data_IF_130377469615
#
_entry.id   IF_130377469615
#
_cell.length_a   1.000
_cell.length_b   1.000
_cell.length_c   1.000
_cell.angle_alpha   90.00
_cell.angle_beta   90.00
_cell.angle_gamma   90.00
#
_symmetry.space_group_name_H-M   'P 1'
#
loop_
_entity.id
_entity.type
_entity.pdbx_description
1 polymer ?
#
# COMPACT_ATOMS: atom_id res chain seq x y z
N UNK A 1 14.64 -11.45 2.51
CA UNK A 1 13.33 -10.36 2.18
C UNK A 1 13.63 -9.30 1.79
N UNK A 2 12.80 -9.03 0.70
CA UNK A 2 13.13 -7.81 0.36
C UNK A 2 11.95 -7.30 0.74
N UNK A 3 11.88 -6.02 0.96
CA UNK A 3 10.75 -4.90 1.49
C UNK A 3 11.15 -3.71 1.19
N UNK A 4 9.91 -2.99 0.75
CA UNK A 4 9.87 -1.71 0.08
C UNK A 4 8.41 -0.81 0.52
N UNK A 5 8.49 0.14 1.34
CA UNK A 5 7.45 1.15 1.54
C UNK A 5 7.30 2.28 0.63
N UNK A 6 5.83 2.50 0.38
CA UNK A 6 5.73 3.35 -0.63
C UNK A 6 4.77 4.38 -0.36
N UNK A 7 5.07 5.73 -0.08
CA UNK A 7 4.28 6.81 0.05
C UNK A 7 3.89 7.04 -0.97
N UNK A 8 2.15 6.65 -1.57
CA UNK A 8 1.77 6.79 -2.60
C UNK A 8 0.62 7.66 -2.70
N UNK A 9 0.16 8.79 -3.46
CA UNK A 9 -0.47 9.74 -3.83
C UNK A 9 0.16 11.22 -3.14
N UNK A 10 1.49 10.88 -3.50
CA UNK A 10 2.42 11.98 -3.23
C UNK A 10 1.95 13.08 -3.97
N UNK A 11 0.85 13.02 -5.53
CA UNK A 11 0.28 14.08 -5.73
C UNK A 11 -0.47 15.12 -5.18
N UNK A 12 -0.75 14.78 -3.71
CA UNK A 12 -1.42 15.38 -2.60
C UNK A 12 -0.69 16.18 -1.83
N UNK A 13 0.18 16.94 -2.29
CA UNK A 13 0.97 17.82 -1.81
C UNK A 13 0.77 18.35 -0.66
N UNK A 14 -0.61 19.36 -1.04
CA UNK A 14 -0.78 20.45 -0.41
C UNK A 14 -1.69 19.53 1.07
N UNK A 15 -2.15 18.45 0.97
CA UNK A 15 -2.95 17.22 2.14
C UNK A 15 -2.02 16.59 2.48
N UNK A 16 -0.11 16.72 2.64
CA UNK A 16 0.83 16.11 2.92
C UNK A 16 0.92 15.65 4.26
N UNK A 17 0.39 14.51 4.98
CA UNK A 17 0.17 14.35 6.43
C UNK A 17 1.63 13.25 6.78
N UNK A 18 2.77 12.89 6.01
CA UNK A 18 3.63 12.29 6.52
C UNK A 18 4.83 12.95 5.62
N UNK A 19 6.34 13.65 6.24
CA UNK A 19 7.03 14.30 5.45
C UNK A 19 7.94 13.19 5.15
N UNK A 20 8.03 13.55 3.92
CA UNK A 20 9.44 12.41 2.91
C UNK A 20 10.59 11.68 3.82
N UNK A 21 11.12 13.29 4.87
CA UNK A 21 12.03 12.60 5.61
C UNK A 21 11.84 11.78 6.70
N UNK A 22 10.56 11.77 7.75
CA UNK A 22 10.15 11.02 8.60
C UNK A 22 9.65 9.33 7.94
N UNK A 23 9.35 9.18 6.46
CA UNK A 23 8.91 8.20 5.80
C UNK A 23 10.16 7.87 5.39
N UNK A 24 11.52 8.10 4.97
CA UNK A 24 12.43 7.86 4.92
C UNK A 24 13.73 6.96 5.84
N UNK A 25 13.35 7.74 7.08
CA UNK A 25 13.70 7.24 8.47
C UNK A 25 13.18 6.09 8.95
N UNK A 26 11.72 5.84 9.10
CA UNK A 26 11.30 4.77 9.23
C UNK A 26 11.31 3.45 8.36
N UNK A 27 11.31 3.96 6.72
CA UNK A 27 11.92 2.80 6.12
C UNK A 27 13.64 2.54 6.22
N UNK A 28 14.14 3.52 6.49
CA UNK A 28 15.78 2.96 6.99
C UNK A 28 15.47 1.95 8.58
N UNK A 29 14.43 2.36 9.19
CA UNK A 29 15.11 1.82 10.55
C UNK A 29 14.34 0.06 10.68
N UNK A 30 13.66 -0.07 9.72
CA UNK A 30 12.72 -1.32 8.97
C UNK A 30 13.67 -1.83 8.23
N UNK A 31 14.86 -1.66 7.49
CA UNK A 31 15.20 -2.16 6.31
C UNK A 31 14.62 -1.92 5.70
N UNK A 32 13.66 -1.48 4.79
CA UNK A 32 12.95 -1.13 4.07
C UNK A 32 13.51 -0.08 2.84
N UNK A 33 13.69 -0.14 1.54
CA UNK A 33 13.60 0.56 0.33
C UNK A 33 12.30 1.28 0.54
N UNK A 34 12.64 2.91 0.66
CA UNK A 34 11.47 4.20 0.35
C UNK A 34 11.34 4.65 -0.87
N UNK A 35 10.04 4.73 -1.61
CA UNK A 35 9.39 5.42 -2.71
C UNK A 35 8.38 6.48 -2.77
N UNK A 36 8.68 7.00 -3.35
CA UNK A 36 6.99 8.20 -3.39
C UNK A 36 6.52 7.63 -4.86
N UNK A 37 5.56 7.25 -4.96
CA UNK A 37 4.37 7.58 -6.05
C UNK A 37 2.92 7.79 -5.71
N UNK A 38 2.21 8.97 -7.64
CA UNK A 38 1.61 9.03 -7.44
C UNK A 38 0.87 7.88 -8.36
N UNK A 39 0.05 7.08 -8.09
CA UNK A 39 -0.96 5.80 -8.33
C UNK A 39 -1.61 6.75 -9.58
N UNK A 40 -2.33 7.91 -9.23
CA UNK A 40 -3.33 8.63 -10.46
C UNK A 40 -2.55 9.22 -11.46
N UNK A 41 -0.86 9.77 -11.22
CA UNK A 41 -0.39 10.46 -12.51
C UNK A 41 0.41 8.99 -13.11
N UNK A 42 0.65 8.40 -12.68
CA UNK A 42 1.82 6.79 -12.79
C UNK A 42 3.04 7.20 -12.74
N UNK A 43 3.19 7.80 -11.52
CA UNK A 43 4.43 8.88 -11.36
C UNK A 43 5.35 7.32 -10.08
N UNK A 44 6.10 7.14 -10.85
CA UNK A 44 7.13 6.49 -10.12
C UNK A 44 6.62 4.88 -9.89
N UNK A 45 5.55 4.24 -10.16
CA UNK A 45 5.07 2.65 -10.30
C UNK A 45 6.69 2.29 -11.06
N UNK A 46 6.67 2.31 -12.01
CA UNK A 46 8.02 1.53 -12.55
C UNK A 46 9.11 1.47 -11.97
N UNK A 47 9.60 2.59 -11.24
CA UNK A 47 10.68 2.16 -10.59
C UNK A 47 10.65 1.58 -9.05
N UNK A 48 9.67 1.62 -8.50
CA UNK A 48 9.06 0.36 -7.19
C UNK A 48 9.05 -0.75 -7.96
N UNK A 49 8.32 -1.22 -8.57
CA UNK A 49 8.53 -2.56 -9.00
C UNK A 49 10.12 -3.07 -9.49
N UNK A 50 10.35 -2.26 -10.77
CA UNK A 50 11.65 -2.35 -10.84
C UNK A 50 12.54 -2.06 -9.99
N UNK A 51 12.92 -1.44 -8.88
CA UNK A 51 14.01 -1.85 -7.99
C UNK A 51 14.07 -3.24 -6.73
N UNK A 52 12.50 -2.99 -6.67
CA UNK A 52 12.10 -4.46 -5.62
C UNK A 52 12.65 -5.72 -6.74
N UNK A 53 11.89 -5.89 -8.06
CA UNK A 53 12.39 -6.99 -8.88
C UNK A 53 13.87 -7.16 -8.81
N UNK A 54 14.52 -5.95 -8.79
CA UNK A 54 16.19 -5.70 -9.13
C UNK A 54 16.74 -6.40 -7.35
N UNK A 55 16.20 -6.13 -6.99
CA UNK A 55 16.46 -6.61 -5.08
C UNK A 55 16.46 -7.90 -5.23
N UNK A 56 15.47 -8.63 -5.56
CA UNK A 56 15.06 -10.28 -5.42
C UNK A 56 16.03 -11.01 -5.98
N UNK A 57 16.76 -10.24 -7.59
CA UNK A 57 17.09 -11.37 -8.45
C UNK A 57 18.77 -11.05 -7.51
N UNK A 58 19.53 -9.70 -7.36
CA UNK A 58 20.35 -10.14 -6.51
C UNK A 58 20.61 -10.78 -5.35
N UNK A 59 18.82 -11.40 -4.62
CA UNK A 59 18.98 -12.26 -3.51
C UNK A 59 19.64 -13.38 -4.28
N UNK A 60 18.87 -14.02 -4.85
CA UNK A 60 18.16 -14.89 -5.62
C UNK A 60 19.79 -15.54 -6.31
N UNK A 61 20.69 -14.58 -6.76
CA UNK A 61 22.39 -14.98 -7.25
C UNK A 61 23.46 -15.25 -6.07
N UNK A 62 22.52 -15.07 -5.00
CA UNK A 62 23.99 -15.10 -3.48
C UNK A 62 23.69 -16.59 -3.17
N UNK A 63 23.31 -17.70 -3.57
CA UNK A 63 22.88 -19.22 -3.20
C UNK A 63 21.69 -19.34 -3.31
N UNK A 64 21.32 -20.44 -2.69
CA UNK A 64 19.72 -21.06 -2.69
C UNK A 64 18.84 -20.07 -0.95
N UNK A 65 18.54 -18.85 -2.12
CA UNK A 65 17.80 -18.48 -0.89
C UNK A 65 16.68 -18.85 -1.22
N UNK A 66 16.03 -19.73 -0.20
CA UNK A 66 15.06 -20.03 0.05
C UNK A 66 13.93 -18.89 0.01
N UNK A 67 13.41 -18.29 -1.16
CA UNK A 67 12.08 -17.20 -0.96
C UNK A 67 11.46 -17.84 -0.31
N UNK A 68 11.54 -17.13 0.93
CA UNK A 68 10.64 -17.51 1.75
C UNK A 68 9.16 -16.24 1.60
N UNK A 69 8.11 -16.93 0.82
CA UNK A 69 7.18 -15.84 0.89
C UNK A 69 6.79 -15.45 1.82
N UNK A 70 6.71 -13.86 2.42
CA UNK A 70 6.26 -13.66 3.58
C UNK A 70 4.69 -14.35 3.66
N UNK A 71 4.04 -15.45 3.55
CA UNK A 71 2.94 -15.87 3.98
C UNK A 71 2.22 -15.73 5.16
N UNK A 72 1.56 -14.52 5.46
CA UNK A 72 0.42 -14.47 6.78
C UNK A 72 0.16 -15.50 7.29
N UNK A 73 1.01 -16.96 7.10
CA UNK A 73 -0.17 -17.94 7.60
C UNK A 73 0.48 -18.33 8.39
N UNK A 74 1.56 -17.63 9.44
CA UNK A 74 1.82 -18.02 10.75
C UNK A 74 1.27 -17.54 11.51
N UNK A 75 -0.32 -17.64 12.16
CA UNK A 75 -0.80 -17.38 13.22
C UNK A 75 -1.34 -15.57 13.63
N UNK A 76 -1.61 -14.90 12.84
CA UNK A 76 -1.84 -13.51 12.86
C UNK A 76 -2.98 -13.26 12.35
N UNK A 77 -4.50 -12.65 12.99
CA UNK A 77 -5.68 -12.52 12.49
C UNK A 77 -6.20 -11.67 11.30
N UNK A 78 -4.87 -10.59 11.41
CA UNK A 78 -5.35 -9.61 10.18
C UNK A 78 -4.93 -10.00 9.06
N UNK A 79 -5.80 -10.77 8.13
CA UNK A 79 -5.70 -10.59 7.01
C UNK A 79 -6.58 -9.52 6.03
N UNK A 80 -5.53 -8.66 5.63
CA UNK A 80 -5.84 -7.80 4.56
C UNK A 80 -6.43 -8.05 3.38
N UNK A 81 -8.06 -8.07 3.24
CA UNK A 81 -8.66 -8.45 2.12
C UNK A 81 -8.00 -7.93 0.52
N UNK A 82 -7.52 -9.31 -0.12
CA UNK A 82 -7.10 -9.11 -1.24
C UNK A 82 -8.49 -8.97 -2.32
N UNK A 83 -8.77 -7.92 -3.14
CA UNK A 83 -9.95 -7.78 -3.67
C UNK A 83 -10.01 -8.50 -5.13
N UNK A 84 -10.17 -9.64 -5.59
CA UNK A 84 -10.72 -9.99 -7.08
C UNK A 84 -11.64 -9.38 -7.64
N UNK A 85 -11.20 -8.69 -8.84
CA UNK A 85 -12.26 -8.21 -9.34
C UNK A 85 -13.34 -8.76 -10.08
N UNK A 86 -14.51 -9.27 -9.71
CA UNK A 86 -15.74 -9.73 -10.12
C UNK A 86 -16.31 -9.20 -10.62
N UNK A 87 -16.57 -8.99 -12.01
CA UNK A 87 -17.46 -8.20 -13.10
C UNK A 87 -19.40 -9.04 -12.75
N UNK A 88 -19.23 -9.35 -11.56
CA UNK A 88 -21.46 -9.31 -11.63
C UNK A 88 -22.18 -8.29 -10.95
N UNK A 89 -22.65 -7.32 -11.36
CA UNK A 89 -23.59 -6.15 -11.32
C UNK A 89 -24.51 -6.49 -10.12
N UNK A 90 -23.93 -5.59 -9.51
CA UNK A 90 -24.30 -4.87 -8.03
C UNK A 90 -25.87 -5.17 -7.72
N UNK A 91 -26.22 -5.80 -7.23
CA UNK A 91 -28.03 -6.04 -7.18
C UNK A 91 -28.19 -6.16 -5.52
N UNK A 92 -27.34 -6.21 -4.39
CA UNK A 92 -27.85 -6.42 -2.89
C UNK A 92 -27.38 -5.47 -2.04
N UNK A 93 -27.69 -4.60 -1.12
CA UNK A 93 -27.48 -3.33 -0.03
C UNK A 93 -26.34 -4.37 0.37
N UNK A 94 -25.01 -3.73 0.62
CA UNK A 94 -24.10 -3.81 1.12
C UNK A 94 -24.27 -3.70 3.04
N UNK A 95 -24.16 -4.44 3.38
CA UNK A 95 -23.92 -4.68 4.89
C UNK A 95 -22.82 -4.20 5.71
N UNK A 96 -22.93 -2.67 6.27
CA UNK A 96 -21.75 -1.74 6.36
C UNK A 96 -21.42 -2.81 7.95
N UNK A 97 -20.35 -3.49 8.16
CA UNK A 97 -19.46 -4.32 9.28
C UNK A 97 -18.52 -2.77 9.53
N UNK A 98 -18.60 -2.40 10.64
CA UNK A 98 -18.21 -1.47 11.07
C UNK A 98 -16.81 -2.46 12.10
N UNK A 99 -15.49 -1.91 11.60
CA UNK A 99 -14.00 -2.60 12.07
C UNK A 99 -14.16 -2.02 13.40
N UNK A 100 -13.61 -3.17 14.52
CA UNK A 100 -13.71 -2.81 15.83
C UNK A 100 -12.16 -2.13 15.75
N UNK A 101 -11.44 -1.06 15.43
CA UNK A 101 -10.35 0.13 15.65
C UNK A 101 -11.06 1.08 15.71
N UNK A 102 -10.84 1.47 16.64
CA UNK A 102 -11.10 3.07 17.07
C UNK A 102 -11.19 4.08 15.94
N UNK A 103 -11.62 4.63 15.41
CA UNK A 103 -11.85 5.85 13.89
C UNK A 103 -11.65 6.81 14.43
N UNK A 104 -11.08 7.36 15.28
CA UNK A 104 -11.14 8.76 16.52
C UNK A 104 -10.03 9.51 15.36
N UNK A 105 -9.11 9.48 14.41
CA UNK A 105 -8.00 9.81 13.77
C UNK A 105 -8.14 9.60 12.31
N UNK A 106 -9.11 8.97 11.56
CA UNK A 106 -9.49 8.74 10.47
C UNK A 106 -9.98 10.71 9.50
N UNK A 107 -9.20 11.81 9.05
CA UNK A 107 -9.41 12.49 8.15
C UNK A 107 -10.61 11.79 7.69
N UNK A 108 -12.15 11.86 7.71
CA UNK A 108 -12.77 11.77 6.67
C UNK A 108 -12.87 12.92 5.58
N UNK A 109 -12.58 12.33 4.27
CA UNK A 109 -12.84 13.36 3.18
C UNK A 109 -14.49 13.41 2.86
N UNK A 110 -14.45 15.00 2.50
CA UNK A 110 -15.60 15.15 1.91
C UNK A 110 -16.35 14.56 0.65
N UNK A 111 -17.25 13.60 0.66
CA UNK A 111 -17.67 13.54 -0.41
C UNK A 111 -18.55 14.45 -1.52
N UNK A 112 -18.18 15.09 -1.83
CA UNK A 112 -18.59 16.07 -2.89
C UNK A 112 -19.51 15.46 -4.12
N UNK A 113 -20.94 16.20 -3.47
CA UNK A 113 -22.39 15.57 -4.32
C UNK A 113 -22.37 16.41 -5.81
N UNK A 114 -22.75 15.46 -6.68
CA UNK A 114 -22.77 16.07 -7.47
C UNK A 114 -23.92 16.68 -7.52
N UNK A 115 -24.41 17.57 -7.61
CA UNK A 115 -25.76 18.05 -7.96
C UNK A 115 -25.78 18.58 -9.46
N UNK A 116 -26.72 17.29 -10.31
CA UNK A 116 -27.70 17.78 -11.59
C UNK A 116 -28.48 17.61 -11.72
N UNK A 117 -29.28 18.72 -11.81
CA UNK A 117 -30.72 19.30 -11.61
C UNK A 117 -31.41 18.49 -13.43
#
# INVERSE_FOLDING_TARGET
MVLSMVGNKCDLEDKRAVSQTEAAQYAASIGANYCETSALHDQGIDQVFRSTAAALLKMSNTGPASLRSYDSADGEPHRLPFGNPSEETATHTGKVELPAWSIDNIAHGEMQRSMCC
#
